data_IF_262505702984
#
_entry.id   IF_262505702984
#
_cell.length_a   1.000
_cell.length_b   1.000
_cell.length_c   1.000
_cell.angle_alpha   90.00
_cell.angle_beta   90.00
_cell.angle_gamma   90.00
#
_symmetry.space_group_name_H-M   'P 1'
#
loop_
_entity.id
_entity.type
_entity.pdbx_description
1 polymer ?
#
# COMPACT_ATOMS: atom_id res chain seq x y z
N UNK A 1 -26.80 17.86 -7.71
CA UNK A 1 -26.62 16.82 -7.53
C UNK A 1 -27.16 16.37 -5.95
N UNK A 2 -28.20 15.65 -5.96
CA UNK A 2 -28.56 15.47 -4.37
C UNK A 2 -28.10 14.01 -3.86
N UNK A 3 -27.20 14.07 -3.11
CA UNK A 3 -26.79 12.70 -2.90
C UNK A 3 -28.07 11.74 -2.04
N UNK A 4 -28.15 10.81 -2.91
CA UNK A 4 -29.30 9.56 -2.30
C UNK A 4 -28.80 9.18 -0.72
N UNK A 5 -29.10 9.65 0.47
CA UNK A 5 -28.50 9.23 1.94
C UNK A 5 -28.88 7.94 2.56
N UNK A 6 -29.72 7.19 1.88
CA UNK A 6 -30.14 6.05 1.99
C UNK A 6 -29.72 4.76 1.73
N UNK A 7 -28.39 5.31 1.16
CA UNK A 7 -27.92 3.86 -0.10
C UNK A 7 -26.56 4.05 0.26
N UNK A 8 -25.65 2.85 0.40
CA UNK A 8 -24.58 2.83 0.51
C UNK A 8 -23.63 2.78 -0.71
N UNK A 9 -22.83 3.57 -0.99
CA UNK A 9 -22.25 3.65 -2.01
C UNK A 9 -21.09 2.60 -2.50
N UNK A 10 -21.21 1.87 -3.72
CA UNK A 10 -19.73 0.60 -3.58
C UNK A 10 -18.55 1.08 -3.96
N UNK A 11 -18.23 0.48 -2.84
CA UNK A 11 -16.25 1.14 -3.08
C UNK A 11 -15.82 0.33 -4.17
N UNK A 12 -15.01 1.14 -4.77
CA UNK A 12 -13.71 1.18 -6.04
C UNK A 12 -13.30 -0.21 -5.87
N UNK A 13 -13.40 -1.02 -7.16
CA UNK A 13 -12.20 -2.27 -7.08
C UNK A 13 -10.73 -1.87 -7.11
N UNK A 14 -10.13 -3.06 -5.77
CA UNK A 14 -8.90 -2.85 -5.53
C UNK A 14 -8.06 -3.46 -6.59
N UNK A 15 -6.75 -3.29 -6.19
CA UNK A 15 -5.55 -4.29 -7.46
C UNK A 15 -6.00 -5.41 -7.40
N UNK A 16 -5.66 -6.05 -8.64
CA UNK A 16 -5.74 -7.74 -8.49
C UNK A 16 -4.07 -7.83 -8.79
N UNK A 17 -4.09 -9.07 -8.55
CA UNK A 17 -2.56 -9.56 -8.19
C UNK A 17 -1.26 -9.20 -9.04
N UNK A 18 -1.73 -9.11 -10.60
CA UNK A 18 -0.84 -8.40 -11.71
C UNK A 18 -1.23 -7.03 -11.61
N UNK A 19 -2.02 -6.47 -11.12
CA UNK A 19 -1.52 -4.76 -11.25
C UNK A 19 -0.75 -4.66 -9.61
N UNK A 20 -0.90 -5.20 -9.07
CA UNK A 20 -0.45 -5.03 -7.75
C UNK A 20 1.20 -5.14 -7.75
N UNK A 21 2.29 -6.50 -8.28
CA UNK A 21 3.01 -6.50 -9.00
C UNK A 21 3.92 -6.02 -9.96
N UNK A 22 2.78 -5.52 -10.80
CA UNK A 22 3.32 -4.63 -11.83
C UNK A 22 3.32 -2.76 -11.34
N UNK A 23 2.46 -2.61 -10.31
CA UNK A 23 2.53 -1.33 -9.06
C UNK A 23 4.18 -1.16 -8.31
N UNK A 24 4.14 -3.05 -7.84
CA UNK A 24 5.60 -3.16 -7.04
C UNK A 24 6.93 -3.07 -7.99
N UNK A 25 6.83 -3.34 -8.86
CA UNK A 25 7.76 -3.34 -10.18
C UNK A 25 8.53 -1.57 -10.05
N UNK A 26 7.60 -0.82 -10.31
CA UNK A 26 8.26 0.36 -10.07
C UNK A 26 8.69 0.96 -8.80
N UNK A 27 8.60 0.18 -7.57
CA UNK A 27 9.47 0.79 -6.52
C UNK A 27 10.83 0.59 -6.83
N UNK A 28 11.71 1.41 -5.83
CA UNK A 28 12.95 1.76 -6.31
C UNK A 28 13.78 0.70 -5.00
N UNK A 29 13.43 -0.02 -4.23
CA UNK A 29 13.91 -0.83 -3.30
C UNK A 29 14.85 0.31 -2.70
N UNK A 30 14.36 1.27 -1.88
CA UNK A 30 15.46 2.14 -1.20
C UNK A 30 15.72 1.49 -0.21
N UNK A 31 17.36 1.66 -0.02
CA UNK A 31 18.16 0.70 1.60
C UNK A 31 17.53 1.32 2.72
N UNK A 32 17.19 2.99 2.82
CA UNK A 32 16.71 3.42 4.50
C UNK A 32 15.19 3.58 3.91
N UNK A 33 14.31 3.16 3.79
CA UNK A 33 12.77 3.27 3.00
C UNK A 33 12.66 3.87 3.27
N UNK A 34 12.11 5.54 3.27
CA UNK A 34 11.13 6.68 4.17
C UNK A 34 9.81 6.36 4.55
N UNK A 35 9.19 5.51 2.73
CA UNK A 35 7.74 5.19 3.31
C UNK A 35 7.83 4.01 4.65
N UNK A 36 8.60 3.63 5.12
CA UNK A 36 8.44 2.94 6.62
C UNK A 36 8.91 3.29 7.90
N UNK A 37 9.31 4.71 7.35
CA UNK A 37 9.64 5.84 7.98
C UNK A 37 8.19 6.01 8.69
N UNK A 38 7.25 6.64 7.15
CA UNK A 38 5.94 7.28 7.51
C UNK A 38 5.03 6.46 7.52
N UNK A 39 5.14 5.07 8.03
CA UNK A 39 3.89 4.39 8.47
C UNK A 39 4.13 3.92 9.97
N UNK A 40 2.60 4.70 10.41
CA UNK A 40 2.96 5.14 11.85
C UNK A 40 2.49 3.72 12.79
N UNK A 41 2.00 2.70 12.45
CA UNK A 41 1.67 1.27 12.76
C UNK A 41 3.11 0.45 12.49
N UNK A 42 4.25 1.39 11.53
CA UNK A 42 5.15 0.44 11.29
C UNK A 42 5.30 -0.91 10.59
N UNK A 43 4.54 -1.23 9.82
CA UNK A 43 3.97 -1.49 9.18
C UNK A 43 5.19 -2.78 7.68
N UNK A 44 6.03 -1.55 7.28
CA UNK A 44 7.31 -1.76 6.68
C UNK A 44 6.82 -1.71 5.19
N UNK A 45 6.13 -0.75 4.65
CA UNK A 45 6.16 -0.75 3.46
C UNK A 45 7.27 -1.37 2.38
N UNK A 46 8.24 -0.76 2.79
CA UNK A 46 9.61 -1.08 1.88
C UNK A 46 9.95 -2.49 1.83
N UNK A 47 10.30 -3.20 2.98
CA UNK A 47 9.82 -4.58 2.79
C UNK A 47 8.86 -5.76 2.57
N UNK A 48 7.58 -5.03 2.96
CA UNK A 48 5.97 -6.11 1.97
C UNK A 48 6.90 -5.72 0.61
N UNK A 49 6.70 -4.72 0.39
CA UNK A 49 6.66 -4.20 -1.54
C UNK A 49 7.58 -4.56 -2.54
N UNK A 50 8.54 -4.94 -1.43
CA UNK A 50 10.09 -6.05 -1.88
C UNK A 50 9.74 -7.21 -1.54
N UNK A 51 8.96 -8.33 -0.92
CA UNK A 51 8.31 -9.65 -1.16
C UNK A 51 7.73 -9.50 -2.33
N UNK A 52 6.88 -8.56 -2.35
CA UNK A 52 5.32 -8.71 -3.60
C UNK A 52 6.27 -8.72 -5.12
N UNK A 53 7.57 -7.90 -5.21
CA UNK A 53 8.09 -7.38 -6.30
C UNK A 53 8.44 -8.75 -6.80
N UNK A 54 8.96 -9.47 -5.36
CA UNK A 54 9.64 -10.59 -5.79
C UNK A 54 8.83 -12.14 -6.09
N UNK A 55 7.49 -11.88 -6.19
CA UNK A 55 6.41 -12.34 -6.03
C UNK A 55 6.37 -13.42 -5.15
N UNK A 56 6.97 -13.13 -3.91
CA UNK A 56 6.54 -13.61 -2.34
C UNK A 56 5.42 -12.81 -1.53
N UNK A 57 4.43 -13.61 -2.08
CA UNK A 57 2.91 -12.38 -1.80
C UNK A 57 2.71 -13.49 -0.18
N UNK A 58 2.99 -14.07 0.61
CA UNK A 58 3.21 -14.74 1.78
C UNK A 58 3.77 -14.43 2.57
N UNK A 59 5.13 -13.88 1.97
CA UNK A 59 6.42 -13.11 2.80
C UNK A 59 5.98 -11.68 2.99
N UNK A 60 4.94 -11.01 1.96
CA UNK A 60 4.14 -9.94 1.97
C UNK A 60 3.17 -10.11 2.67
N UNK A 61 2.32 -10.55 3.16
CA UNK A 61 1.31 -10.29 3.92
C UNK A 61 1.84 -10.93 5.30
N UNK A 62 2.89 -11.88 5.18
CA UNK A 62 3.39 -11.95 6.93
C UNK A 62 4.10 -10.67 7.25
N UNK A 63 4.85 -10.02 6.81
CA UNK A 63 5.49 -8.43 7.54
C UNK A 63 4.08 -7.63 7.98
N UNK A 64 2.97 -7.44 6.75
CA UNK A 64 2.09 -6.64 7.11
C UNK A 64 1.50 -7.19 9.07
N UNK A 65 0.89 -8.42 8.59
CA UNK A 65 0.11 -8.91 9.54
C UNK A 65 1.21 -9.33 11.04
N UNK A 66 2.42 -9.01 11.03
CA UNK A 66 3.66 -9.11 12.13
C UNK A 66 3.13 -8.38 13.02
N UNK A 67 2.74 -6.42 12.52
CA UNK A 67 2.46 -5.85 13.81
C UNK A 67 1.02 -5.08 13.41
N UNK A 68 0.75 -5.22 12.60
CA UNK A 68 -1.25 -5.09 11.93
C UNK A 68 -1.84 -5.55 11.60
N UNK A 69 -2.55 -6.55 11.92
CA UNK A 69 -3.84 -7.35 12.10
C UNK A 69 -4.90 -7.31 11.21
N UNK A 70 -5.12 -5.51 10.99
CA UNK A 70 -6.33 -4.83 10.00
C UNK A 70 -5.49 -4.64 9.03
N UNK A 71 -4.73 -5.12 7.98
CA UNK A 71 -3.57 -4.45 7.17
C UNK A 71 -4.54 -4.24 6.15
N UNK A 72 -5.48 -5.18 5.66
CA UNK A 72 -6.75 -4.71 4.40
C UNK A 72 -7.47 -4.00 4.85
N UNK A 73 -8.01 -3.53 5.67
CA UNK A 73 -8.66 -2.65 6.31
C UNK A 73 -8.11 -0.87 6.49
N UNK A 74 -6.57 -1.09 6.87
CA UNK A 74 -5.59 0.50 6.44
C UNK A 74 -5.47 0.13 4.91
N UNK A 75 -5.38 -0.47 4.39
CA UNK A 75 -5.09 -0.27 2.81
C UNK A 75 -6.46 0.02 1.87
N UNK A 76 -7.39 0.57 3.16
CA UNK A 76 -8.75 1.28 2.55
C UNK A 76 -8.81 2.81 2.86
N UNK A 77 -8.68 2.31 4.31
CA UNK A 77 -8.50 3.71 5.44
C UNK A 77 -7.82 4.58 5.92
N UNK A 78 -6.69 4.25 5.51
CA UNK A 78 -5.18 4.94 5.92
C UNK A 78 -4.80 5.94 4.91
N UNK A 79 -4.95 7.19 5.34
CA UNK A 79 -4.61 8.42 4.68
C UNK A 79 -3.60 8.38 4.21
N UNK A 80 -2.98 7.46 3.46
CA UNK A 80 -1.64 7.05 2.67
C UNK A 80 -0.90 7.99 1.82
N UNK A 81 -1.58 9.61 0.96
CA UNK A 81 -1.14 10.38 0.49
C UNK A 81 -0.83 11.31 1.49
N UNK A 82 -1.08 11.32 2.56
CA UNK A 82 -0.37 12.25 4.26
C UNK A 82 0.86 11.54 4.75
N UNK A 83 0.67 10.25 4.35
CA UNK A 83 1.98 9.49 5.19
C UNK A 83 3.12 8.61 4.22
N UNK A 84 3.00 7.36 4.29
CA UNK A 84 4.22 6.54 3.58
C UNK A 84 4.31 6.89 1.96
N UNK A 85 3.26 7.32 1.42
CA UNK A 85 3.24 7.57 0.14
C UNK A 85 3.89 8.97 -0.03
N UNK A 86 3.14 10.41 0.95
CA UNK A 86 3.68 11.09 0.91
C UNK A 86 5.26 11.26 0.70
N UNK A 87 6.45 10.43 1.67
CA UNK A 87 7.59 10.17 1.57
C UNK A 87 8.40 9.34 0.96
N UNK A 88 7.19 9.02 -0.26
CA UNK A 88 7.83 7.61 -1.31
C UNK A 88 8.98 8.68 -2.12
N UNK A 89 9.96 8.16 -2.05
CA UNK A 89 10.99 8.75 -2.63
C UNK A 89 10.58 8.76 -4.55
N UNK A 90 9.90 7.58 -4.63
CA UNK A 90 9.04 7.59 -6.10
C UNK A 90 8.84 9.09 -6.91
N UNK A 91 7.65 9.88 -5.73
CA UNK A 91 7.32 10.86 -5.92
C UNK A 91 8.39 12.20 -6.34
N UNK A 92 9.59 11.81 -5.92
CA UNK A 92 10.62 12.84 -6.88
C UNK A 92 10.57 12.80 -7.91
N UNK A 93 10.30 11.58 -8.63
CA UNK A 93 10.92 10.85 -10.26
C UNK A 93 9.22 11.29 -10.81
N UNK A 94 8.11 10.79 -10.63
CA UNK A 94 7.05 10.43 -11.11
C UNK A 94 5.85 10.62 -9.93
N UNK A 95 5.17 9.66 -10.05
CA UNK A 95 4.42 9.43 -8.63
C UNK A 95 4.75 8.31 -7.55
N UNK A 96 4.25 8.63 -6.34
CA UNK A 96 4.69 7.49 -5.30
C UNK A 96 4.09 5.65 -5.78
N UNK A 97 4.50 5.06 -4.95
CA UNK A 97 4.14 3.64 -5.15
C UNK A 97 2.74 3.81 -4.70
N UNK A 98 1.58 2.75 -4.92
CA UNK A 98 0.43 3.01 -4.36
C UNK A 98 0.11 2.00 -3.29
N UNK A 99 0.92 2.25 -2.58
CA UNK A 99 1.39 1.57 -1.32
C UNK A 99 -0.36 1.09 -0.41
N UNK A 100 -1.32 2.08 -0.02
CA UNK A 100 -2.66 1.67 0.24
C UNK A 100 -3.21 0.50 -0.86
N UNK A 101 -3.19 0.68 -2.02
CA UNK A 101 -3.80 -0.22 -3.29
C UNK A 101 -2.99 -1.41 -2.82
N UNK A 102 -1.31 -1.90 -2.92
CA UNK A 102 -0.76 -2.97 -2.32
C UNK A 102 -1.74 -3.06 -1.09
N UNK A 103 -1.58 -2.44 -0.11
CA UNK A 103 -2.01 -3.40 1.31
C UNK A 103 -3.10 -3.53 1.34
N UNK A 104 -4.26 -3.17 0.49
CA UNK A 104 -5.40 -3.72 0.09
C UNK A 104 -5.52 -5.14 0.06
N UNK A 105 -4.58 -5.29 -1.00
CA UNK A 105 -4.58 -6.74 -1.58
C UNK A 105 -4.14 -7.57 -0.78
N UNK A 106 -3.31 -7.20 -0.05
CA UNK A 106 -2.19 -8.22 1.18
C UNK A 106 -3.27 -8.43 2.26
#
# INVERSE_FOLDING_TARGET
MEANTTQFKSMEKGYDLVQAVTEAERCLLCYDPPCSKGCPAATDPGTFIRKLRMKNITGAMRTIKKNNILGGACGVLCPTPRLCEKECSATGISRPIAIGKIQRLL
#
